data_IF_717118057712
#
_entry.id   IF_717118057712
#
_cell.length_a   1.000
_cell.length_b   1.000
_cell.length_c   1.000
_cell.angle_alpha   90.00
_cell.angle_beta   90.00
_cell.angle_gamma   90.00
#
_symmetry.space_group_name_H-M   'P 1'
#
loop_
_entity.id
_entity.type
_entity.pdbx_description
1 polymer ?
#
# COMPACT_ATOMS: atom_id res chain seq x y z
N UNK A 1 13.17 -16.28 -21.23
CA UNK A 1 11.96 -16.80 -21.39
C UNK A 1 11.43 -15.26 -21.97
N UNK A 2 11.61 -15.42 -23.38
CA UNK A 2 10.64 -13.85 -23.96
C UNK A 2 9.71 -14.09 -23.70
N UNK A 3 8.85 -13.15 -22.82
CA UNK A 3 7.79 -13.04 -22.70
C UNK A 3 7.04 -12.05 -24.02
N UNK A 4 6.24 -12.46 -24.81
CA UNK A 4 5.51 -12.06 -26.18
C UNK A 4 4.16 -11.94 -25.15
N UNK A 5 4.04 -10.08 -25.78
CA UNK A 5 3.18 -9.62 -24.70
C UNK A 5 2.28 -9.74 -25.85
N UNK A 6 0.87 -10.01 -25.28
CA UNK A 6 -0.61 -10.50 -25.83
C UNK A 6 -0.69 -9.55 -27.10
N UNK A 7 -0.69 -9.17 -28.05
CA UNK A 7 -1.84 -7.90 -28.64
C UNK A 7 -2.90 -7.90 -27.83
N UNK A 8 -2.67 -6.37 -27.90
CA UNK A 8 -3.67 -5.92 -26.67
C UNK A 8 -5.44 -5.46 -27.38
N UNK A 9 -5.43 -5.75 -29.05
CA UNK A 9 -6.33 -5.57 -29.91
C UNK A 9 -7.31 -6.94 -29.67
N UNK A 10 -6.42 -8.15 -29.05
CA UNK A 10 -7.12 -9.45 -29.62
C UNK A 10 -7.69 -9.64 -27.98
N UNK A 11 -7.15 -8.95 -27.08
CA UNK A 11 -8.30 -9.25 -25.27
C UNK A 11 -9.81 -8.63 -25.18
N UNK A 12 -10.21 -9.26 -25.12
CA UNK A 12 -11.82 -9.17 -24.76
C UNK A 12 -12.50 -8.19 -23.81
N UNK A 13 -12.54 -6.84 -24.22
CA UNK A 13 -13.29 -5.83 -23.07
C UNK A 13 -14.03 -6.31 -21.95
N UNK A 14 -14.40 -5.97 -21.04
CA UNK A 14 -15.47 -6.05 -20.39
C UNK A 14 -16.36 -7.39 -20.11
N UNK A 15 -15.65 -8.51 -20.19
CA UNK A 15 -15.86 -9.49 -19.34
C UNK A 15 -15.42 -10.36 -18.01
N UNK A 16 -14.97 -9.55 -17.29
CA UNK A 16 -14.84 -9.34 -16.05
C UNK A 16 -15.57 -8.80 -15.38
N UNK A 17 -16.54 -9.19 -14.04
CA UNK A 17 -17.41 -8.26 -13.41
C UNK A 17 -16.06 -7.32 -12.10
N UNK A 18 -16.89 -6.11 -12.17
CA UNK A 18 -16.10 -5.24 -11.31
C UNK A 18 -15.65 -6.09 -9.94
N UNK A 19 -14.79 -6.21 -8.97
CA UNK A 19 -14.93 -6.75 -7.81
C UNK A 19 -15.10 -5.64 -6.67
N UNK A 20 -15.90 -5.89 -5.61
CA UNK A 20 -16.12 -4.98 -4.66
C UNK A 20 -14.35 -4.94 -3.72
N UNK A 21 -13.72 -3.93 -3.79
CA UNK A 21 -12.64 -4.48 -2.68
C UNK A 21 -13.57 -4.87 -1.40
N UNK A 22 -12.73 -5.14 -0.31
CA UNK A 22 -13.03 -5.90 0.83
C UNK A 22 -13.07 -5.04 1.95
N UNK A 23 -13.67 -4.44 2.92
CA UNK A 23 -13.99 -3.71 3.66
C UNK A 23 -12.80 -3.91 5.22
N UNK A 24 -12.07 -2.93 5.21
CA UNK A 24 -10.81 -3.72 6.41
C UNK A 24 -11.80 -3.46 7.83
N UNK A 25 -11.52 -4.67 8.49
CA UNK A 25 -12.40 -4.37 10.04
C UNK A 25 -11.31 -3.88 11.29
N UNK A 26 -11.33 -2.99 12.02
CA UNK A 26 -10.84 -2.63 12.39
C UNK A 26 -9.93 -3.92 13.76
N UNK A 27 -8.84 -3.57 14.12
CA UNK A 27 -8.44 -4.80 14.90
C UNK A 27 -9.27 -4.61 16.44
N UNK A 28 -8.98 -3.29 16.95
CA UNK A 28 -9.63 -2.68 18.33
C UNK A 28 -9.93 -1.23 18.03
N UNK A 29 -11.15 -0.52 18.76
CA UNK A 29 -11.23 1.18 18.81
C UNK A 29 -10.63 1.25 20.80
N UNK A 30 -9.55 2.22 20.07
CA UNK A 30 -8.71 2.61 21.14
C UNK A 30 -9.55 4.46 21.79
N UNK A 31 -9.14 3.69 23.06
CA UNK A 31 -9.41 5.51 23.78
C UNK A 31 -11.26 5.64 24.02
N UNK A 32 -11.47 6.79 24.80
CA UNK A 32 -12.49 7.18 25.08
C UNK A 32 -13.56 7.64 23.85
N UNK A 33 -13.00 7.98 23.06
CA UNK A 33 -13.51 8.30 21.69
C UNK A 33 -13.76 7.23 20.45
N UNK A 34 -13.41 6.20 21.22
CA UNK A 34 -13.37 4.70 20.03
C UNK A 34 -12.99 4.81 18.90
N UNK A 35 -11.72 5.34 18.78
CA UNK A 35 -10.79 4.92 17.62
C UNK A 35 -10.03 4.29 16.93
N UNK A 36 -10.78 4.20 15.86
CA UNK A 36 -10.31 2.49 15.05
C UNK A 36 -8.76 2.39 14.89
N UNK A 37 -8.34 0.82 15.20
CA UNK A 37 -6.97 0.50 15.01
C UNK A 37 -7.26 -0.49 14.12
N UNK A 38 -6.12 0.09 12.91
CA UNK A 38 -5.94 -1.26 11.64
C UNK A 38 -4.67 -1.26 11.53
N UNK A 39 -4.70 -2.69 10.79
CA UNK A 39 -3.62 -3.15 10.74
C UNK A 39 -3.61 -3.56 9.24
N UNK A 40 -2.48 -3.27 8.60
CA UNK A 40 -2.75 -3.69 7.11
C UNK A 40 -1.43 -4.25 6.58
N UNK A 41 -1.27 -5.58 6.17
CA UNK A 41 0.51 -6.12 6.01
C UNK A 41 0.27 -6.12 4.27
N UNK A 42 1.49 -5.29 3.57
CA UNK A 42 2.27 -5.64 2.38
C UNK A 42 2.68 -6.79 2.12
N UNK A 43 2.45 -7.56 1.85
CA UNK A 43 2.71 -9.11 1.31
C UNK A 43 2.07 -9.44 0.08
N UNK A 44 3.09 -10.56 -0.36
CA UNK A 44 2.92 -11.16 -1.80
C UNK A 44 1.45 -11.89 -1.95
N UNK A 45 1.00 -11.55 -2.72
CA UNK A 45 0.07 -12.50 -2.98
C UNK A 45 -0.17 -12.67 -4.65
N UNK A 46 -1.68 -12.99 -5.07
CA UNK A 46 -2.02 -13.62 -6.73
C UNK A 46 -3.34 -13.05 -6.69
N UNK A 47 -3.29 -12.55 -7.84
CA UNK A 47 -4.51 -11.81 -8.48
C UNK A 47 -4.77 -12.39 -10.06
N UNK A 48 -5.55 -12.50 -10.28
CA UNK A 48 -5.97 -12.57 -11.56
C UNK A 48 -6.83 -11.22 -12.48
N UNK A 49 -6.05 -10.50 -13.11
CA UNK A 49 -6.12 -9.48 -13.76
C UNK A 49 -7.43 -9.09 -14.92
N UNK A 50 -7.90 -10.40 -15.65
CA UNK A 50 -8.53 -11.03 -16.38
C UNK A 50 -8.76 -12.32 -16.48
N UNK A 51 -10.12 -12.69 -17.07
CA UNK A 51 -10.57 -14.19 -16.62
C UNK A 51 -9.95 -14.97 -17.63
N UNK A 52 -9.54 -14.77 -18.79
CA UNK A 52 -8.92 -15.20 -20.00
C UNK A 52 -7.03 -15.54 -19.36
N UNK A 53 -6.22 -14.95 -18.79
CA UNK A 53 -5.26 -14.93 -18.11
C UNK A 53 -5.19 -15.72 -16.40
N UNK A 54 -4.02 -16.17 -16.61
CA UNK A 54 -3.05 -16.80 -15.41
C UNK A 54 -2.99 -15.77 -14.22
N UNK A 55 -3.27 -16.00 -12.74
CA UNK A 55 -2.58 -15.20 -12.19
C UNK A 55 -1.64 -14.71 -12.33
N UNK A 56 -1.67 -13.50 -11.87
CA UNK A 56 -0.29 -12.78 -11.88
C UNK A 56 0.36 -12.68 -10.17
N UNK A 57 1.66 -12.66 -9.67
CA UNK A 57 2.18 -12.25 -8.62
C UNK A 57 2.14 -11.36 -8.48
N UNK A 58 1.41 -10.68 -7.39
CA UNK A 58 1.71 -8.86 -6.83
C UNK A 58 2.19 -9.40 -5.18
N UNK A 59 2.43 -7.86 -5.35
CA UNK A 59 2.78 -7.71 -4.02
C UNK A 59 1.61 -6.25 -3.37
N UNK A 60 0.61 -6.56 -2.47
CA UNK A 60 -0.46 -5.85 -2.24
C UNK A 60 -0.80 -5.24 -0.65
N UNK A 61 -1.85 -4.47 -0.43
CA UNK A 61 -1.90 -4.33 1.27
C UNK A 61 -2.92 -5.98 0.98
N UNK A 62 -2.46 -6.80 2.06
CA UNK A 62 -2.92 -7.90 2.51
C UNK A 62 -2.72 -8.71 1.48
N UNK A 63 -1.96 -9.07 0.66
CA UNK A 63 -1.84 -9.66 -0.28
C UNK A 63 -2.80 -9.55 -1.65
N UNK A 64 -3.33 -8.35 -1.19
CA UNK A 64 -4.61 -8.27 -2.21
C UNK A 64 -4.75 -7.04 -2.97
N UNK A 65 -5.18 -7.13 -4.59
CA UNK A 65 -5.71 -5.62 -5.27
C UNK A 65 -6.88 -6.09 -5.63
N UNK A 66 -7.62 -4.97 -5.87
CA UNK A 66 -7.08 -3.56 -4.77
C UNK A 66 -6.75 -3.92 -3.58
N UNK A 67 -5.88 -3.27 -2.31
CA UNK A 67 -6.01 -3.32 -1.28
C UNK A 67 -7.34 -3.38 -0.49
N UNK A 68 -7.72 -3.45 0.96
CA UNK A 68 -8.87 -3.48 1.72
C UNK A 68 -9.48 -2.00 1.70
N UNK A 69 -10.61 -1.39 1.95
CA UNK A 69 -11.39 -0.55 1.43
C UNK A 69 -11.56 -0.11 3.10
N UNK A 70 -10.71 0.76 3.80
CA UNK A 70 -10.84 1.79 4.84
C UNK A 70 -12.00 2.86 5.15
N UNK A 71 -13.21 2.20 5.63
CA UNK A 71 -14.41 3.22 5.50
C UNK A 71 -14.31 4.19 7.16
N UNK A 72 -14.09 5.39 7.07
CA UNK A 72 -14.73 6.01 8.16
C UNK A 72 -15.21 7.34 8.17
N UNK A 73 -15.50 8.11 9.14
CA UNK A 73 -16.53 9.45 8.84
C UNK A 73 -15.58 10.72 9.39
N UNK A 74 -15.96 11.81 8.61
CA UNK A 74 -15.63 12.87 8.93
C UNK A 74 -15.21 13.27 10.55
N UNK A 75 -14.09 13.96 10.82
CA UNK A 75 -13.44 14.36 12.21
C UNK A 75 -13.67 12.75 13.23
N UNK A 76 -13.52 11.60 12.49
CA UNK A 76 -13.38 10.65 13.15
C UNK A 76 -11.80 10.09 13.33
N UNK A 77 -10.83 10.42 14.23
CA UNK A 77 -9.13 9.96 14.08
C UNK A 77 -9.36 8.17 14.02
N UNK A 78 -8.62 7.81 13.26
CA UNK A 78 -7.72 6.46 12.69
C UNK A 78 -6.45 6.39 12.95
N UNK A 79 -6.28 5.04 13.51
CA UNK A 79 -5.21 4.72 13.45
C UNK A 79 -4.47 3.32 12.21
N UNK A 80 -3.81 3.71 11.68
CA UNK A 80 -3.20 2.79 10.41
C UNK A 80 -1.49 2.16 10.78
N UNK A 81 -1.64 0.65 11.09
CA UNK A 81 -0.16 0.54 10.96
C UNK A 81 0.09 -0.07 9.91
N UNK A 82 0.73 0.06 9.15
CA UNK A 82 1.36 -0.72 7.69
C UNK A 82 2.65 -1.36 7.99
N UNK A 83 2.54 -3.17 8.19
CA UNK A 83 3.34 -3.90 8.30
C UNK A 83 4.23 -4.10 6.70
N UNK A 84 5.31 -3.81 6.66
CA UNK A 84 6.64 -4.83 5.15
C UNK A 84 6.69 -6.03 5.41
N UNK A 85 5.96 -6.94 4.93
CA UNK A 85 6.28 -8.92 4.88
C UNK A 85 6.48 -8.85 3.70
N UNK A 86 6.57 -8.31 2.61
CA UNK A 86 7.36 -7.93 1.41
C UNK A 86 8.58 -9.34 1.29
N UNK A 87 8.83 -9.85 0.16
CA UNK A 87 10.53 -10.56 0.38
C UNK A 87 10.92 -9.28 0.39
N UNK A 88 12.31 -10.04 1.14
CA UNK A 88 13.64 -9.60 1.11
C UNK A 88 14.59 -8.77 -0.43
N UNK A 89 14.05 -9.43 -1.36
CA UNK A 89 14.61 -9.20 -2.99
C UNK A 89 13.49 -9.00 -3.60
N UNK A 90 13.19 -7.31 -4.34
CA UNK A 90 12.61 -6.79 -5.36
C UNK A 90 12.24 -7.96 -5.97
N UNK A 91 11.33 -8.15 -6.71
CA UNK A 91 10.85 -8.99 -7.67
C UNK A 91 10.97 -8.60 -9.20
N UNK A 92 11.22 -7.37 -9.32
CA UNK A 92 12.20 -6.60 -10.33
C UNK A 92 13.18 -6.31 -10.66
N UNK A 93 14.08 -5.89 -11.42
CA UNK A 93 15.28 -5.67 -11.80
C UNK A 93 15.23 -3.69 -10.84
N UNK A 94 15.94 -3.73 -9.67
CA UNK A 94 16.46 -2.18 -9.55
C UNK A 94 17.17 -1.37 -9.88
N UNK A 95 16.96 -0.40 -10.33
CA UNK A 95 18.61 0.73 -10.58
C UNK A 95 18.82 1.03 -9.41
N UNK A 96 19.95 0.74 -9.05
CA UNK A 96 21.12 1.36 -8.23
C UNK A 96 21.78 2.94 -8.62
N UNK A 97 21.35 3.05 -9.74
CA UNK A 97 22.35 4.31 -10.17
C UNK A 97 21.41 5.78 -9.33
N UNK A 98 19.74 5.36 -9.83
CA UNK A 98 18.75 6.28 -9.02
C UNK A 98 19.42 6.76 -7.23
N UNK A 99 19.02 8.00 -7.30
CA UNK A 99 18.73 8.49 -5.94
C UNK A 99 17.84 7.61 -5.24
N UNK A 100 18.39 7.75 -4.16
CA UNK A 100 18.19 6.11 -2.57
C UNK A 100 17.52 5.09 -3.00
N UNK A 101 18.27 4.40 -4.05
CA UNK A 101 17.93 2.78 -4.88
C UNK A 101 19.90 2.36 -4.11
N UNK A 102 20.95 3.22 -3.98
CA UNK A 102 21.98 2.30 -3.57
C UNK A 102 22.89 1.65 -2.43
N UNK A 103 22.10 1.71 -1.25
CA UNK A 103 22.47 1.39 -0.10
C UNK A 103 21.56 0.11 0.33
N UNK A 104 20.26 -0.46 -0.58
CA UNK A 104 20.41 -1.35 0.33
C UNK A 104 19.56 -2.07 -1.47
N UNK A 105 19.26 -3.66 -0.90
CA UNK A 105 19.11 -4.62 -2.10
C UNK A 105 17.15 -4.71 -1.12
N UNK A 106 17.26 -4.90 -0.21
CA UNK A 106 16.03 -4.89 0.92
C UNK A 106 14.80 -3.80 0.03
N UNK A 107 13.86 -4.34 0.20
CA UNK A 107 12.54 -4.09 -0.27
C UNK A 107 11.95 -3.33 0.48
N UNK A 108 11.79 -1.49 0.22
CA UNK A 108 11.51 -0.76 1.06
C UNK A 108 10.12 -0.21 0.69
N UNK A 109 9.40 0.01 1.72
CA UNK A 109 8.00 0.75 1.30
C UNK A 109 7.44 2.09 2.45
N UNK A 110 6.82 2.76 1.86
CA UNK A 110 6.58 3.59 2.83
C UNK A 110 4.72 3.69 2.06
N UNK A 111 3.44 3.82 3.05
CA UNK A 111 2.66 4.08 2.48
C UNK A 111 1.93 5.74 2.59
N UNK A 112 1.53 6.07 1.51
CA UNK A 112 0.65 7.35 1.43
C UNK A 112 -0.52 7.23 1.36
N UNK A 113 -1.12 8.17 1.89
CA UNK A 113 -2.51 8.78 1.60
C UNK A 113 -3.02 10.01 1.01
N UNK A 114 -3.12 9.66 -0.20
CA UNK A 114 -2.75 10.54 -1.58
C UNK A 114 -4.09 11.35 -1.37
N UNK A 115 -3.86 12.75 -1.36
CA UNK A 115 -4.86 14.00 -1.31
C UNK A 115 -5.61 13.30 0.07
N UNK A 116 -5.11 13.07 1.28
CA UNK A 116 -5.79 13.49 2.59
C UNK A 116 -5.07 14.60 3.31
N UNK A 117 -5.76 15.25 4.26
CA UNK A 117 -5.27 16.45 5.43
C UNK A 117 -4.89 15.82 6.26
N UNK A 118 -3.24 15.90 6.62
CA UNK A 118 -2.64 14.96 7.61
C UNK A 118 -1.63 15.34 7.73
N UNK A 119 -1.17 15.45 9.39
CA UNK A 119 0.33 15.85 9.25
C UNK A 119 1.16 15.02 8.81
N UNK A 120 2.41 15.54 8.24
CA UNK A 120 3.26 15.55 7.43
C UNK A 120 3.97 14.14 8.25
N UNK A 121 4.03 13.97 9.29
CA UNK A 121 4.67 12.33 10.02
C UNK A 121 3.91 11.20 9.55
N UNK A 122 2.42 11.26 9.27
CA UNK A 122 1.52 9.97 8.78
C UNK A 122 1.48 10.80 7.37
N UNK A 123 2.10 11.14 6.11
CA UNK A 123 1.65 11.37 5.08
C UNK A 123 2.63 10.18 4.37
N UNK A 124 3.45 10.06 4.85
CA UNK A 124 4.15 8.80 3.55
C UNK A 124 4.79 9.62 2.43
N UNK A 125 5.85 10.75 3.30
CA UNK A 125 7.00 10.66 2.44
C UNK A 125 7.69 10.18 2.03
N UNK A 126 8.27 10.29 0.95
CA UNK A 126 9.42 9.05 -0.35
C UNK A 126 10.22 8.48 0.61
N UNK A 127 10.76 9.89 0.75
CA UNK A 127 11.91 9.46 2.23
C UNK A 127 12.18 8.96 3.53
N UNK A 128 10.76 8.58 3.95
CA UNK A 128 10.32 7.67 5.32
C UNK A 128 10.10 6.65 5.23
N UNK A 129 10.84 6.16 4.14
CA UNK A 129 10.39 4.25 3.88
C UNK A 129 10.79 3.68 5.01
N UNK A 130 10.25 2.56 5.24
CA UNK A 130 11.53 1.80 5.95
C UNK A 130 11.35 0.42 5.23
N UNK A 131 12.39 -0.97 5.53
CA UNK A 131 12.12 -2.36 5.30
C UNK A 131 11.47 -3.47 5.94
N UNK A 132 11.53 -4.07 6.15
CA UNK A 132 10.68 -5.48 6.58
C UNK A 132 11.78 -5.12 8.10
N UNK A 133 10.23 -5.27 8.59
CA UNK A 133 10.66 -5.09 10.28
C UNK A 133 11.00 -4.27 10.72
N UNK A 134 11.46 -3.11 10.40
CA UNK A 134 12.02 -2.04 10.27
C UNK A 134 13.38 -1.95 10.39
N UNK A 135 14.49 -2.84 9.50
CA UNK A 135 15.68 -3.29 10.35
C UNK A 135 16.38 -2.11 10.11
N UNK A 136 16.02 -1.11 8.05
CA UNK A 136 16.33 -0.32 7.94
C UNK A 136 15.50 0.75 7.91
N UNK A 137 15.54 2.32 8.07
CA UNK A 137 14.66 2.88 7.86
C UNK A 137 15.27 4.27 6.87
N UNK A 138 14.40 5.15 6.06
CA UNK A 138 14.91 6.53 5.17
C UNK A 138 15.30 7.74 6.56
N UNK A 139 15.28 8.79 5.90
CA UNK A 139 15.45 9.72 7.03
C UNK A 139 14.88 10.31 7.48
N UNK A 140 13.41 10.18 6.81
CA UNK A 140 12.35 10.97 7.37
C UNK A 140 11.46 10.09 8.15
N UNK A 141 11.79 8.97 8.12
CA UNK A 141 10.81 7.93 9.18
C UNK A 141 10.84 8.38 10.55
N UNK A 142 10.12 8.36 11.01
CA UNK A 142 9.21 8.69 12.00
C UNK A 142 8.58 7.83 13.17
N UNK A 143 7.81 7.65 12.34
CA UNK A 143 6.77 6.59 13.43
C UNK A 143 5.92 5.49 12.72
N UNK A 144 5.58 4.23 13.15
CA UNK A 144 5.08 3.06 12.51
C UNK A 144 3.65 3.10 11.93
N UNK A 145 3.24 4.08 13.52
CA UNK A 145 1.05 3.95 13.73
C UNK A 145 0.78 5.34 12.85
N UNK A 146 0.52 5.47 11.50
CA UNK A 146 -0.20 6.93 10.82
C UNK A 146 -1.31 6.99 11.70
N UNK A 147 -1.42 8.17 11.85
CA UNK A 147 -2.95 8.75 12.51
C UNK A 147 -3.56 9.46 11.28
N UNK A 148 -4.93 9.45 11.44
CA UNK A 148 -5.58 10.18 10.71
C UNK A 148 -6.73 10.88 11.05
N UNK A 149 -6.91 12.25 10.61
CA UNK A 149 -7.98 12.61 11.90
C UNK A 149 -9.19 13.08 10.73
N UNK A 150 -9.05 12.71 9.50
CA UNK A 150 -10.44 12.93 8.62
C UNK A 150 -10.87 14.13 8.55
N UNK A 151 -10.06 15.35 8.94
CA UNK A 151 -10.70 16.40 8.76
C UNK A 151 -10.96 17.29 7.35
N UNK A 152 -11.32 16.34 6.86
CA UNK A 152 -11.24 16.80 5.36
C UNK A 152 -13.41 16.17 5.11
N UNK A 153 -13.84 17.39 3.84
CA UNK A 153 -14.91 16.78 3.36
C UNK A 153 -15.10 15.32 2.76
N UNK A 154 -15.77 14.62 2.86
CA UNK A 154 -16.45 13.42 2.99
C UNK A 154 -15.89 12.85 1.41
N UNK A 155 -14.79 11.79 1.05
CA UNK A 155 -14.70 11.41 -0.35
C UNK A 155 -13.61 10.52 -0.43
N UNK A 156 -13.71 9.79 -1.35
CA UNK A 156 -12.80 8.79 -2.13
C UNK A 156 -11.05 9.26 -2.19
N UNK A 157 -10.45 8.87 -1.35
CA UNK A 157 -9.27 8.45 -1.62
C UNK A 157 -8.22 7.03 -1.69
N UNK A 158 -6.92 7.27 -2.13
CA UNK A 158 -6.30 6.16 -2.70
C UNK A 158 -5.38 6.10 -1.68
N UNK A 159 -5.01 5.40 -1.10
CA UNK A 159 -3.17 5.21 -0.36
C UNK A 159 -2.60 4.05 -1.22
N UNK A 160 -1.29 4.07 -1.65
CA UNK A 160 0.01 3.49 -2.03
C UNK A 160 1.27 3.59 -1.58
N UNK A 161 2.16 2.48 -2.16
CA UNK A 161 3.32 2.39 -2.06
C UNK A 161 4.23 4.13 -2.25
N UNK A 162 4.39 5.01 -1.72
CA UNK A 162 4.96 6.27 -2.08
C UNK A 162 6.93 5.96 -1.89
N UNK A 163 7.60 5.18 -1.45
CA UNK A 163 9.11 4.76 -1.59
C UNK A 163 9.75 5.33 -2.17
N UNK A 164 10.31 5.94 -2.48
CA UNK A 164 11.35 6.76 -3.39
C UNK A 164 12.10 5.39 -4.13
N UNK A 165 12.59 5.75 -5.12
CA UNK A 165 13.39 4.84 -5.94
C UNK A 165 12.91 3.33 -6.23
#
# INVERSE_FOLDING_TARGET
MQINPSDPATIPKFVDELPKPMIAKPKYSRGQQKNDYYELVMMEGQHRFHKHFPNSLIWGYNGLYPGPTIETSKDKTIYVKYKNQLPLQHFLPVDFTLHAANDSQEVRTVTHLHGANVDWQSDGHPEAWYTRDYRHTGPKFNKEIHEYTNHQPGTTMWYHDHAMA
#
